data_IF_075000345549
#
_entry.id   IF_075000345549
#
_cell.length_a   1.000
_cell.length_b   1.000
_cell.length_c   1.000
_cell.angle_alpha   90.00
_cell.angle_beta   90.00
_cell.angle_gamma   90.00
#
_symmetry.space_group_name_H-M   'P 1'
#
loop_
_entity.id
_entity.type
_entity.pdbx_description
1 polymer ?
#
# COMPACT_ATOMS: atom_id res chain seq x y z
N UNK A 1 35.87 21.03 -52.42
CA UNK A 1 36.78 20.27 -50.80
C UNK A 1 35.52 21.00 -50.00
N UNK A 2 34.09 20.61 -50.24
CA UNK A 2 33.30 20.70 -48.75
C UNK A 2 33.46 19.78 -47.88
N UNK A 3 33.71 19.81 -46.93
CA UNK A 3 33.79 19.18 -45.41
C UNK A 3 31.84 18.66 -45.22
N UNK A 4 31.74 18.24 -45.11
CA UNK A 4 30.35 17.97 -44.50
C UNK A 4 30.18 17.32 -43.53
N UNK A 5 30.12 18.28 -42.19
CA UNK A 5 30.03 17.77 -40.43
C UNK A 5 29.05 17.37 -39.86
N UNK A 6 28.17 16.39 -40.59
CA UNK A 6 27.06 15.82 -40.18
C UNK A 6 26.95 15.93 -38.39
N UNK A 7 25.91 17.17 -37.37
CA UNK A 7 25.69 17.07 -36.33
C UNK A 7 24.67 15.77 -35.97
N UNK A 8 25.06 14.67 -35.35
CA UNK A 8 24.09 13.84 -35.41
C UNK A 8 23.26 14.39 -33.64
N UNK A 9 21.87 14.26 -33.71
CA UNK A 9 20.72 15.11 -33.09
C UNK A 9 21.12 14.43 -31.66
N UNK A 10 20.92 15.41 -30.88
CA UNK A 10 20.70 13.90 -28.87
C UNK A 10 19.87 13.34 -29.13
N UNK A 11 19.80 12.27 -29.14
CA UNK A 11 19.09 10.75 -28.46
C UNK A 11 18.03 11.60 -27.19
N UNK A 12 17.25 12.13 -27.84
CA UNK A 12 15.52 12.03 -26.20
C UNK A 12 15.43 10.55 -25.86
N UNK A 13 16.74 10.19 -25.30
CA UNK A 13 16.45 8.80 -24.42
C UNK A 13 16.97 8.86 -22.28
N UNK A 14 17.48 10.11 -22.76
CA UNK A 14 18.31 10.28 -21.10
C UNK A 14 17.80 10.96 -20.34
N UNK A 15 16.86 11.94 -20.38
CA UNK A 15 15.97 12.90 -19.89
C UNK A 15 14.34 12.92 -19.26
N UNK A 16 14.12 11.80 -19.32
CA UNK A 16 12.53 11.53 -19.10
C UNK A 16 12.60 10.33 -17.86
N UNK A 17 13.95 9.90 -17.59
CA UNK A 17 14.18 8.56 -16.78
C UNK A 17 14.32 9.90 -15.28
N UNK A 18 15.02 11.02 -15.45
CA UNK A 18 15.20 11.82 -14.20
C UNK A 18 13.74 13.01 -14.15
N UNK A 19 12.62 12.32 -14.50
CA UNK A 19 11.62 13.15 -13.53
C UNK A 19 11.38 12.40 -12.20
N UNK A 20 11.94 13.75 -10.93
CA UNK A 20 11.42 12.82 -9.55
C UNK A 20 10.27 12.36 -9.52
N UNK A 21 9.68 11.04 -9.17
CA UNK A 21 8.54 10.12 -8.95
C UNK A 21 8.49 11.25 -7.45
N UNK A 22 6.70 12.07 -7.72
CA UNK A 22 6.22 12.81 -7.12
C UNK A 22 5.82 11.28 -5.73
N UNK A 23 6.55 12.37 -4.95
CA UNK A 23 6.38 10.89 -3.24
C UNK A 23 4.80 10.84 -2.81
N UNK A 24 4.39 9.96 -2.60
CA UNK A 24 2.72 10.10 -2.43
C UNK A 24 2.91 10.33 -0.99
N UNK A 25 3.93 10.27 -0.33
CA UNK A 25 4.15 9.81 1.23
C UNK A 25 5.26 11.10 1.86
N UNK A 26 5.07 11.90 3.23
CA UNK A 26 5.76 12.77 4.10
C UNK A 26 6.39 11.52 4.83
N UNK A 27 8.20 11.94 4.67
CA UNK A 27 9.18 11.44 5.61
C UNK A 27 9.09 11.99 7.08
N UNK A 28 8.24 10.82 7.70
CA UNK A 28 8.45 11.35 8.80
C UNK A 28 9.30 10.98 9.54
N UNK A 29 9.80 11.93 10.53
CA UNK A 29 10.96 11.94 11.53
C UNK A 29 9.96 11.94 12.91
N UNK A 30 10.33 10.35 13.34
CA UNK A 30 9.59 9.54 14.44
C UNK A 30 10.88 8.92 15.30
N UNK A 31 10.22 9.03 16.56
CA UNK A 31 11.17 8.45 17.97
C UNK A 31 10.83 7.16 17.65
N UNK A 32 12.14 6.63 17.68
CA UNK A 32 12.17 4.81 17.77
C UNK A 32 12.55 4.60 19.66
N UNK A 33 11.75 3.80 19.53
CA UNK A 33 11.70 3.33 20.62
C UNK A 33 12.53 1.92 20.94
N UNK A 34 13.75 1.78 22.40
CA UNK A 34 14.84 0.82 22.46
C UNK A 34 13.97 -0.43 21.86
N UNK A 35 12.81 -0.83 22.48
CA UNK A 35 12.45 -2.20 22.01
C UNK A 35 11.76 -2.45 20.58
N UNK A 36 11.27 -0.73 19.85
CA UNK A 36 11.40 -0.94 18.51
C UNK A 36 12.54 -1.28 17.28
N UNK A 37 13.68 -0.77 18.14
CA UNK A 37 15.11 -0.75 17.40
C UNK A 37 15.72 -2.51 17.27
N UNK A 38 15.21 -2.96 18.95
CA UNK A 38 16.02 -4.54 18.85
C UNK A 38 15.18 -5.46 17.86
N UNK A 39 13.30 -4.67 17.85
CA UNK A 39 12.69 -5.67 17.02
C UNK A 39 13.00 -5.44 15.66
N UNK A 40 13.46 -3.89 15.35
CA UNK A 40 14.12 -3.72 13.98
C UNK A 40 15.07 -4.68 13.55
N UNK A 41 16.22 -4.60 14.66
CA UNK A 41 17.78 -5.51 14.32
C UNK A 41 17.37 -7.05 14.01
N UNK A 42 16.65 -7.32 15.32
CA UNK A 42 16.41 -8.64 15.19
C UNK A 42 15.30 -9.81 14.37
N UNK A 43 14.29 -8.90 14.25
CA UNK A 43 12.85 -9.72 13.41
C UNK A 43 12.85 -9.34 12.09
N UNK A 44 13.22 -8.07 11.83
CA UNK A 44 13.33 -7.77 10.47
C UNK A 44 14.10 -8.25 9.44
N UNK A 45 15.21 -9.14 9.65
CA UNK A 45 15.66 -10.00 8.63
C UNK A 45 15.19 -11.21 8.45
N UNK A 46 14.24 -11.92 9.35
CA UNK A 46 13.71 -12.66 8.99
C UNK A 46 12.28 -12.42 8.48
N UNK A 47 11.70 -11.64 8.52
CA UNK A 47 10.20 -11.20 7.84
C UNK A 47 10.44 -10.27 6.53
N UNK A 48 11.60 -9.51 6.28
CA UNK A 48 11.64 -8.57 5.62
C UNK A 48 12.00 -9.46 3.88
N UNK A 49 11.42 -9.11 3.06
CA UNK A 49 11.87 -9.02 1.57
C UNK A 49 12.01 -8.03 1.08
N UNK A 50 13.57 -7.89 0.68
CA UNK A 50 14.26 -6.86 -0.22
C UNK A 50 13.26 -6.05 -1.17
N UNK A 51 13.66 -5.04 -1.81
CA UNK A 51 13.11 -4.59 -2.82
C UNK A 51 14.11 -5.03 -3.95
N UNK A 52 13.38 -5.35 -5.05
CA UNK A 52 14.36 -6.37 -6.36
C UNK A 52 13.34 -5.51 -7.32
N UNK A 53 13.96 -5.12 -8.48
CA UNK A 53 13.48 -4.73 -9.71
C UNK A 53 12.92 -6.01 -10.19
N UNK A 54 12.65 -6.94 -9.88
CA UNK A 54 12.31 -8.00 -10.48
C UNK A 54 11.08 -8.67 -9.71
N UNK A 55 9.87 -9.53 -10.74
CA UNK A 55 8.60 -10.48 -9.81
C UNK A 55 9.07 -10.95 -8.58
N UNK A 56 7.55 -11.00 -8.04
CA UNK A 56 8.34 -11.86 -6.20
C UNK A 56 7.78 -12.73 -6.63
N UNK A 57 8.31 -13.84 -6.02
CA UNK A 57 7.56 -15.29 -5.88
C UNK A 57 7.06 -15.08 -4.62
N UNK A 58 5.93 -14.82 -4.64
CA UNK A 58 4.74 -14.85 -3.10
C UNK A 58 5.13 -16.39 -1.73
N UNK A 59 5.23 -17.51 -3.24
CA UNK A 59 5.03 -18.79 -2.68
C UNK A 59 6.50 -19.24 -1.91
N UNK A 60 7.46 -18.35 -2.38
CA UNK A 60 8.74 -18.96 -1.77
C UNK A 60 9.50 -17.86 -0.71
N UNK A 61 8.81 -16.43 -0.54
CA UNK A 61 8.66 -15.61 -0.19
C UNK A 61 8.52 -16.04 1.31
N UNK A 62 6.99 -16.68 1.67
CA UNK A 62 6.22 -16.79 2.73
C UNK A 62 6.31 -18.41 3.04
N UNK A 63 7.21 -18.98 1.83
CA UNK A 63 7.19 -20.64 2.35
C UNK A 63 5.96 -21.82 2.39
N UNK A 64 5.34 -21.27 1.49
CA UNK A 64 3.77 -21.78 1.72
C UNK A 64 2.86 -21.26 0.64
N UNK A 65 2.12 -22.37 0.21
CA UNK A 65 0.83 -21.51 -0.91
C UNK A 65 0.05 -20.62 0.04
N UNK A 66 -1.14 -19.28 -0.49
CA UNK A 66 -1.99 -18.79 0.43
C UNK A 66 -1.88 -17.71 -0.41
N UNK A 67 -3.64 -17.37 -0.34
CA UNK A 67 -4.32 -16.44 -1.22
C UNK A 67 -3.09 -14.99 0.04
N UNK A 68 -2.85 -13.99 -0.74
CA UNK A 68 -2.20 -12.96 -0.29
C UNK A 68 -2.87 -11.83 -0.46
N UNK A 69 -2.56 -11.11 0.83
CA UNK A 69 -3.53 -9.38 0.93
C UNK A 69 -2.30 -8.55 1.19
N UNK A 70 -1.95 -7.48 0.14
CA UNK A 70 -1.39 -6.48 0.35
C UNK A 70 -1.79 -5.40 1.08
N UNK A 71 -0.69 -4.88 2.16
CA UNK A 71 -1.45 -3.54 3.19
C UNK A 71 0.00 -2.34 2.68
N UNK A 72 -1.07 -1.30 2.01
CA UNK A 72 0.36 -0.29 1.59
C UNK A 72 -0.07 0.45 2.84
N UNK A 73 0.96 1.00 3.20
CA UNK A 73 1.18 2.11 4.13
C UNK A 73 0.45 1.66 5.85
N UNK A 74 1.43 0.50 6.33
CA UNK A 74 0.34 -0.07 7.16
C UNK A 74 0.86 0.96 8.47
N UNK A 75 1.80 1.71 8.86
CA UNK A 75 1.69 2.97 9.89
C UNK A 75 2.71 1.90 10.96
N UNK A 76 1.65 1.98 12.16
CA UNK A 76 2.57 1.23 13.26
C UNK A 76 2.21 -0.54 13.14
N UNK A 77 1.50 -0.64 12.48
CA UNK A 77 1.24 -2.38 12.15
C UNK A 77 -0.07 -2.69 13.31
N UNK A 78 -0.42 -1.82 13.97
CA UNK A 78 -1.34 -2.12 14.74
C UNK A 78 -2.65 -3.24 14.10
N UNK A 79 -2.97 -2.30 13.05
CA UNK A 79 -4.29 -3.26 12.27
C UNK A 79 -3.98 -4.04 11.56
N UNK A 80 -2.49 -4.10 10.36
CA UNK A 80 -2.33 -4.93 9.90
C UNK A 80 -1.76 -6.87 11.03
N UNK A 81 -0.91 -6.79 12.21
CA UNK A 81 -0.65 -7.52 12.56
C UNK A 81 -2.30 -8.25 13.34
N UNK A 82 -3.46 -7.30 13.72
CA UNK A 82 -4.66 -8.00 13.66
C UNK A 82 -5.00 -8.78 13.11
N UNK A 83 -5.22 -8.55 11.91
CA UNK A 83 -5.70 -8.85 10.79
C UNK A 83 -5.00 -10.47 10.25
N UNK A 84 -4.01 -9.80 10.08
CA UNK A 84 -2.76 -11.31 9.88
C UNK A 84 -3.20 -13.07 11.46
N UNK A 85 -3.47 -12.22 12.79
CA UNK A 85 -3.70 -13.07 13.62
C UNK A 85 -4.96 -13.53 13.41
N UNK A 86 -6.02 -13.31 13.10
CA UNK A 86 -7.47 -13.46 12.44
C UNK A 86 -7.60 -14.34 11.44
N UNK A 87 -6.68 -14.01 10.45
CA UNK A 87 -6.74 -14.89 9.28
C UNK A 87 -5.10 -15.48 9.11
N UNK A 88 -4.84 -16.93 9.68
CA UNK A 88 -3.83 -17.67 9.30
C UNK A 88 -4.15 -17.92 8.66
N UNK A 89 -4.91 -18.44 7.76
CA UNK A 89 -5.30 -19.03 6.20
C UNK A 89 -4.70 -18.10 4.89
N UNK A 90 -4.31 -16.68 5.12
CA UNK A 90 -3.96 -16.00 4.38
C UNK A 90 -2.55 -15.41 4.25
N UNK A 91 -1.37 -14.53 3.53
CA UNK A 91 -0.21 -14.96 3.87
C UNK A 91 -0.79 -13.10 3.43
N UNK A 92 0.13 -12.18 4.59
CA UNK A 92 -0.03 -10.42 4.50
C UNK A 92 1.16 -9.62 4.10
N UNK A 93 1.57 -9.13 2.93
CA UNK A 93 2.47 -8.41 2.86
C UNK A 93 2.17 -6.62 2.95
N UNK A 94 3.25 -6.15 3.87
CA UNK A 94 3.15 -5.25 4.58
C UNK A 94 4.24 -4.09 3.81
N UNK A 95 3.68 -2.95 2.72
CA UNK A 95 4.68 -1.92 2.17
C UNK A 95 4.58 -0.82 2.65
N UNK A 96 5.65 -0.16 3.62
CA UNK A 96 5.88 0.89 4.63
C UNK A 96 6.93 1.32 4.11
N UNK A 97 7.30 3.25 4.37
CA UNK A 97 8.59 3.61 3.99
C UNK A 97 9.13 3.98 5.55
N UNK A 98 8.23 4.24 6.98
CA UNK A 98 8.44 4.61 8.11
C UNK A 98 9.00 3.64 8.83
N UNK A 99 10.41 4.12 9.01
CA UNK A 99 11.65 3.00 9.78
C UNK A 99 10.43 2.72 11.19
N UNK A 100 10.40 3.88 11.96
CA UNK A 100 9.91 3.36 13.27
C UNK A 100 8.34 2.67 13.22
N UNK A 101 7.47 3.27 11.92
CA UNK A 101 6.50 1.81 11.49
C UNK A 101 6.89 0.54 11.67
N UNK A 102 7.77 0.00 10.62
CA UNK A 102 8.31 -1.03 10.41
C UNK A 102 8.92 -1.91 11.91
N UNK A 103 9.63 -0.73 12.53
CA UNK A 103 9.85 -1.57 13.70
C UNK A 103 8.91 -2.33 14.84
N UNK A 104 7.52 -1.37 14.78
CA UNK A 104 6.42 -1.03 15.51
C UNK A 104 5.90 -2.56 15.24
N UNK A 105 6.02 -2.73 14.12
CA UNK A 105 5.24 -4.07 13.15
C UNK A 105 6.24 -5.31 13.66
N UNK A 106 7.25 -5.09 13.26
CA UNK A 106 8.44 -6.02 13.57
C UNK A 106 8.08 -6.68 15.33
N UNK A 107 8.14 -5.61 16.12
CA UNK A 107 7.59 -6.28 17.95
C UNK A 107 6.46 -6.77 17.90
N UNK A 108 5.53 -6.29 16.83
CA UNK A 108 3.80 -7.27 16.97
C UNK A 108 4.10 -8.75 16.26
N UNK A 109 4.79 -8.63 15.44
CA UNK A 109 4.89 -9.86 14.64
C UNK A 109 5.52 -10.71 15.71
N UNK A 110 6.59 -10.59 16.21
CA UNK A 110 7.46 -11.22 17.56
C UNK A 110 6.73 -11.65 19.00
N UNK A 111 5.68 -10.74 19.29
CA UNK A 111 4.74 -10.92 20.70
C UNK A 111 3.62 -11.88 19.89
N UNK A 112 3.16 -11.64 18.84
CA UNK A 112 2.00 -12.23 18.31
C UNK A 112 2.11 -13.70 17.92
N UNK A 113 3.58 -13.96 18.01
CA UNK A 113 4.07 -15.42 16.70
C UNK A 113 3.70 -15.21 14.94
N UNK A 114 3.27 -14.46 14.72
CA UNK A 114 2.94 -14.01 13.34
C UNK A 114 3.76 -14.99 11.93
N UNK A 115 3.06 -16.05 11.17
CA UNK A 115 3.97 -16.84 10.82
C UNK A 115 3.63 -16.18 8.94
N UNK A 116 2.59 -15.60 9.14
CA UNK A 116 1.86 -15.27 7.56
C UNK A 116 1.91 -13.46 7.47
N UNK A 117 3.11 -12.91 7.64
CA UNK A 117 3.25 -11.99 7.47
C UNK A 117 4.77 -11.32 7.19
N UNK A 118 4.61 -10.46 6.08
CA UNK A 118 5.98 -10.79 5.33
C UNK A 118 6.00 -8.55 5.47
N UNK A 119 7.09 -7.82 5.10
CA UNK A 119 7.59 -6.57 5.21
C UNK A 119 8.16 -6.65 3.79
N UNK A 120 7.86 -5.10 3.56
CA UNK A 120 8.64 -4.55 2.02
C UNK A 120 8.75 -2.96 2.40
N UNK A 121 9.80 -2.98 3.08
CA UNK A 121 10.49 -1.30 3.43
C UNK A 121 10.46 -0.36 2.46
N UNK A 122 9.99 -0.21 1.44
CA UNK A 122 9.99 0.68 -0.02
C UNK A 122 8.87 1.57 -0.58
N UNK A 123 9.34 2.07 -1.42
CA UNK A 123 7.87 3.00 -2.35
C UNK A 123 7.08 1.83 -2.36
N UNK A 124 5.77 2.28 -2.20
CA UNK A 124 4.60 1.14 -2.68
C UNK A 124 4.23 1.18 -3.94
N UNK A 125 4.42 2.23 -4.65
CA UNK A 125 4.47 2.14 -6.21
C UNK A 125 5.74 1.60 -7.19
N UNK A 126 7.17 1.69 -6.25
CA UNK A 126 7.65 1.18 -7.45
C UNK A 126 7.63 -0.33 -6.43
N UNK A 127 7.28 -1.11 -5.46
CA UNK A 127 7.09 -2.37 -4.95
C UNK A 127 6.17 -3.21 -5.96
N UNK A 128 4.84 -1.99 -6.41
CA UNK A 128 3.94 -2.66 -7.27
C UNK A 128 4.11 -2.63 -8.74
N UNK A 129 4.98 -1.74 -9.16
CA UNK A 129 5.43 -2.10 -10.39
C UNK A 129 6.23 -2.70 -10.83
N UNK A 130 6.88 -3.10 -9.77
CA UNK A 130 8.20 -4.00 -10.26
C UNK A 130 7.83 -5.56 -9.79
N UNK A 131 7.69 -5.33 -8.45
CA UNK A 131 7.72 -6.91 -7.84
C UNK A 131 6.37 -7.86 -7.46
N UNK A 132 5.12 -6.98 -8.20
CA UNK A 132 4.00 -7.80 -8.25
C UNK A 132 3.40 -7.74 -9.92
N UNK A 133 3.33 -9.24 -9.59
CA UNK A 133 2.50 -9.54 -11.13
C UNK A 133 0.92 -9.73 -11.49
N UNK A 134 0.50 -9.68 -12.42
CA UNK A 134 -1.13 -10.06 -12.79
C UNK A 134 -1.47 -11.05 -11.79
N UNK A 135 -2.82 -10.53 -11.31
CA UNK A 135 -3.55 -11.36 -10.69
C UNK A 135 -2.72 -12.19 -9.57
N UNK A 136 -1.74 -11.71 -8.66
CA UNK A 136 -1.24 -12.30 -7.83
C UNK A 136 -1.44 -12.27 -6.27
N UNK A 137 -2.79 -11.22 -6.06
CA UNK A 137 -3.10 -10.57 -5.02
C UNK A 137 -4.34 -11.23 -4.79
N UNK A 138 -5.38 -11.50 -3.51
CA UNK A 138 -6.60 -11.66 -3.34
C UNK A 138 -7.21 -10.56 -3.01
N UNK A 139 -6.34 -9.54 -2.45
CA UNK A 139 -6.18 -8.45 -1.53
C UNK A 139 -5.75 -7.19 -1.44
N UNK A 140 -6.37 -5.78 -1.31
CA UNK A 140 -5.58 -4.68 -1.09
C UNK A 140 -5.95 -3.26 -0.28
N UNK A 141 -4.93 -3.69 0.83
CA UNK A 141 -5.37 -2.20 2.10
C UNK A 141 -4.61 -0.99 1.75
N UNK A 142 -5.85 0.14 1.27
CA UNK A 142 -4.95 1.41 1.49
C UNK A 142 -5.50 2.15 2.55
N UNK A 143 -5.38 2.16 4.29
CA UNK A 143 -5.84 2.70 5.08
C UNK A 143 -5.29 4.08 5.39
N UNK A 144 -5.89 5.06 5.61
CA UNK A 144 -5.70 6.65 5.90
C UNK A 144 -4.43 7.09 5.04
N UNK A 145 -4.10 6.99 4.19
CA UNK A 145 -3.08 7.80 3.08
C UNK A 145 -2.85 9.08 3.28
N UNK A 146 -1.83 9.42 3.12
CA UNK A 146 -1.60 10.97 3.26
C UNK A 146 -2.93 11.48 2.91
N UNK A 147 -3.34 12.69 3.04
CA UNK A 147 -4.48 13.21 2.42
C UNK A 147 -4.86 14.36 1.72
N UNK A 148 -3.06 14.68 2.19
CA UNK A 148 -2.44 16.16 1.50
C UNK A 148 -3.87 17.00 1.03
N UNK A 149 -4.25 17.77 2.13
CA UNK A 149 -5.10 19.26 2.24
C UNK A 149 -5.20 19.99 1.67
N UNK A 150 -3.72 20.56 0.85
CA UNK A 150 -3.57 21.76 -0.28
C UNK A 150 -3.76 21.46 -1.39
N UNK A 151 -4.54 21.86 -1.81
CA UNK A 151 -4.99 21.84 -3.63
C UNK A 151 -3.90 21.27 -4.48
N UNK A 152 -2.47 22.04 -4.65
CA UNK A 152 -1.38 21.69 -4.85
C UNK A 152 -0.88 20.92 -4.43
N UNK A 153 -1.01 20.15 -3.79
CA UNK A 153 -0.54 18.53 -3.29
C UNK A 153 -1.17 17.86 -3.76
N UNK A 154 -2.41 18.08 -3.96
CA UNK A 154 -3.22 16.84 -4.65
C UNK A 154 -2.88 15.62 -5.25
N UNK A 155 -2.06 15.86 -6.30
CA UNK A 155 -0.74 15.41 -7.40
C UNK A 155 -0.34 14.55 -6.48
N UNK A 156 0.00 14.11 -5.03
CA UNK A 156 0.84 13.49 -4.13
C UNK A 156 -0.04 12.15 -3.98
N UNK A 157 -1.66 12.32 -3.65
CA UNK A 157 -2.34 11.69 -3.38
C UNK A 157 -2.24 10.02 -3.82
N UNK A 158 -2.25 9.00 -2.61
CA UNK A 158 -1.60 7.39 -3.55
C UNK A 158 -2.74 7.17 -4.35
N UNK A 159 -3.94 7.34 -3.79
CA UNK A 159 -5.34 6.56 -4.98
C UNK A 159 -5.72 7.66 -5.97
N UNK A 160 -5.07 7.89 -7.18
CA UNK A 160 -4.90 8.13 -8.40
C UNK A 160 -5.20 7.54 -9.32
N UNK A 161 -5.73 8.43 -10.36
CA UNK A 161 -5.85 7.47 -12.22
C UNK A 161 -4.72 6.51 -12.26
N UNK A 162 -3.62 7.21 -12.03
CA UNK A 162 -2.07 6.17 -12.45
C UNK A 162 -2.00 5.11 -11.47
N UNK A 163 -1.87 5.43 -10.39
CA UNK A 163 -1.74 4.26 -9.60
C UNK A 163 -2.76 3.17 -9.42
N UNK A 164 -3.96 3.40 -9.75
CA UNK A 164 -5.34 2.08 -9.50
C UNK A 164 -4.52 1.68 -10.52
N UNK A 165 -4.73 2.35 -11.79
CA UNK A 165 -4.57 1.40 -13.28
C UNK A 165 -3.42 0.51 -13.31
N UNK A 166 -2.21 1.14 -11.94
CA UNK A 166 -1.40 0.07 -11.99
C UNK A 166 -1.59 -0.96 -10.87
N UNK A 167 -2.29 -1.04 -9.48
CA UNK A 167 -2.57 -1.89 -9.04
C UNK A 167 -3.74 -3.07 -9.35
N UNK A 168 -4.37 -2.24 -10.00
CA UNK A 168 -6.06 -3.13 -10.29
C UNK A 168 -5.64 -4.54 -10.71
N UNK A 169 -4.64 -4.08 -11.86
CA UNK A 169 -4.49 -5.77 -12.84
C UNK A 169 -3.80 -6.98 -11.61
N UNK A 170 -3.13 -6.44 -10.97
CA UNK A 170 -2.24 -6.99 -9.58
C UNK A 170 -3.27 -7.86 -8.70
N UNK A 171 -4.44 -7.41 -8.57
CA UNK A 171 -5.71 -8.41 -8.06
C UNK A 171 -6.15 -9.20 -8.60
N UNK A 172 -6.09 -10.22 -8.13
CA UNK A 172 -6.69 -11.86 -8.85
C UNK A 172 -8.53 -11.28 -9.38
N UNK A 173 -9.15 -11.96 -10.52
CA UNK A 173 -10.63 -11.54 -10.24
C UNK A 173 -11.32 -12.75 -9.31
N UNK A 174 -12.16 -11.43 -8.95
CA UNK A 174 -12.77 -11.80 -7.69
C UNK A 174 -12.13 -11.58 -6.29
N UNK A 175 -10.80 -11.23 -6.74
CA UNK A 175 -9.83 -10.25 -5.05
C UNK A 175 -10.85 -9.33 -4.98
N UNK A 176 -10.37 -8.17 -4.38
CA UNK A 176 -10.85 -6.42 -3.96
C UNK A 176 -9.66 -5.82 -3.55
N UNK A 177 -10.23 -4.60 -3.48
CA UNK A 177 -9.21 -3.20 -2.60
C UNK A 177 -10.41 -2.53 -1.88
N UNK A 178 -9.82 -1.98 -0.65
CA UNK A 178 -10.11 -1.82 0.41
C UNK A 178 -9.54 -0.38 0.54
N UNK A 179 -10.39 0.54 0.69
CA UNK A 179 -9.48 1.88 0.72
C UNK A 179 -10.47 2.63 2.20
N UNK A 180 -9.65 3.61 3.53
CA UNK A 180 -10.23 3.76 4.34
C UNK A 180 -9.83 5.62 4.31
N UNK A 181 -10.07 6.48 4.34
CA UNK A 181 -9.89 7.70 5.14
C UNK A 181 -11.32 8.45 5.98
N UNK A 182 -10.53 9.07 6.84
CA UNK A 182 -11.35 10.05 7.29
C UNK A 182 -11.18 11.43 6.80
N UNK A 183 -10.57 12.07 5.83
CA UNK A 183 -10.45 13.04 4.75
C UNK A 183 -11.76 13.25 3.58
N UNK A 184 -13.18 13.75 3.84
CA UNK A 184 -13.72 13.58 3.22
C UNK A 184 -13.58 13.68 1.77
N UNK A 185 -13.30 15.23 1.50
CA UNK A 185 -12.68 15.62 0.23
C UNK A 185 -11.76 14.40 -0.45
N UNK A 186 -11.05 13.49 0.20
CA UNK A 186 -9.82 12.61 -0.44
C UNK A 186 -10.92 11.64 -0.20
N UNK A 187 -11.40 10.92 0.66
CA UNK A 187 -12.99 9.87 -0.18
C UNK A 187 -13.88 10.37 -0.73
N UNK A 188 -14.11 11.33 -1.57
CA UNK A 188 -15.20 11.79 -2.68
C UNK A 188 -13.82 11.51 -3.62
N UNK A 189 -13.06 11.48 -3.78
CA UNK A 189 -11.65 11.50 -4.80
C UNK A 189 -11.51 10.27 -5.27
N UNK A 190 -11.33 9.42 -3.74
CA UNK A 190 -11.53 7.88 -4.37
C UNK A 190 -12.40 7.10 -4.86
N UNK A 191 -13.52 7.51 -4.79
CA UNK A 191 -14.63 7.24 -5.04
C UNK A 191 -14.75 6.93 -6.22
N UNK A 192 -14.88 8.27 -7.18
CA UNK A 192 -14.47 8.66 -8.25
C UNK A 192 -13.24 8.08 -8.68
N UNK A 193 -12.04 7.67 -9.09
CA UNK A 193 -11.05 6.77 -9.36
C UNK A 193 -11.67 6.08 -9.45
N UNK A 194 -11.51 5.32 -8.22
CA UNK A 194 -12.02 4.06 -8.41
C UNK A 194 -13.07 3.24 -9.17
N UNK A 195 -14.20 4.05 -8.78
CA UNK A 195 -15.38 3.83 -10.01
C UNK A 195 -15.28 3.93 -11.52
N UNK A 196 -14.15 4.60 -11.79
CA UNK A 196 -13.82 5.08 -13.27
C UNK A 196 -12.71 4.00 -13.61
N UNK A 197 -12.45 3.24 -12.70
CA UNK A 197 -11.46 2.09 -13.14
C UNK A 197 -12.08 0.52 -13.97
N UNK A 198 -11.95 0.09 -14.90
CA UNK A 198 -13.17 -0.92 -15.64
C UNK A 198 -12.76 -2.15 -15.02
N UNK A 199 -11.30 -2.04 -14.36
CA UNK A 199 -11.58 -3.68 -13.83
C UNK A 199 -12.10 -3.45 -12.20
N UNK A 200 -12.55 -2.71 -11.94
CA UNK A 200 -13.01 -2.26 -10.56
C UNK A 200 -14.71 -2.25 -10.49
N UNK A 201 -15.01 -3.18 -9.64
CA UNK A 201 -16.47 -2.48 -9.36
C UNK A 201 -16.69 -2.33 -7.44
N UNK A 202 -17.94 -1.03 -7.89
CA UNK A 202 -18.07 -0.73 -6.27
C UNK A 202 -19.13 -1.73 -5.69
N UNK A 203 -18.60 -2.28 -4.22
CA UNK A 203 -19.43 -3.47 -3.48
C UNK A 203 -20.60 -3.15 -3.30
N UNK A 204 -20.67 -1.53 -2.92
CA UNK A 204 -21.76 -0.62 -2.12
C UNK A 204 -22.35 0.80 -3.67
N UNK A 205 -23.56 0.89 -2.92
CA UNK A 205 -23.89 1.95 -3.78
C UNK A 205 -23.21 3.28 -3.81
N UNK A 206 -21.88 3.79 -3.19
CA UNK A 206 -20.94 4.42 -2.57
C UNK A 206 -20.08 4.36 -1.43
N UNK A 207 -20.11 4.46 -0.44
CA UNK A 207 -19.22 4.57 0.48
C UNK A 207 -19.69 2.47 1.14
N UNK A 208 -18.77 1.93 1.80
CA UNK A 208 -19.17 1.03 2.23
C UNK A 208 -19.84 1.55 3.89
N UNK A 209 -20.99 1.07 4.26
CA UNK A 209 -21.48 1.14 5.49
C UNK A 209 -21.09 0.66 7.13
N UNK A 210 -19.89 -0.10 6.86
CA UNK A 210 -18.75 -0.38 7.87
C UNK A 210 -17.53 -0.80 7.40
N UNK A 211 -16.55 -1.42 8.08
CA UNK A 211 -15.23 -1.96 8.00
C UNK A 211 -14.78 -2.84 7.05
N UNK A 212 -16.15 -3.91 6.82
CA UNK A 212 -16.21 -4.88 6.61
C UNK A 212 -15.48 -5.08 4.96
N UNK A 213 -14.84 -5.98 4.58
CA UNK A 213 -14.46 -6.72 3.10
C UNK A 213 -14.90 -7.83 2.67
N UNK A 214 -14.81 -8.67 1.75
CA UNK A 214 -15.03 -9.80 1.17
C UNK A 214 -13.85 -10.76 2.00
N UNK A 215 -12.75 -10.66 2.89
CA UNK A 215 -11.76 -11.83 3.78
C UNK A 215 -12.12 -10.87 5.73
N UNK A 216 -12.02 -10.05 5.24
CA UNK A 216 -11.43 -9.51 6.75
C UNK A 216 -12.51 -8.35 7.10
N UNK A 217 -12.54 -8.22 8.32
CA UNK A 217 -13.21 -6.63 8.96
C UNK A 217 -11.97 -5.97 9.18
N UNK A 218 -11.65 -4.25 9.39
CA UNK A 218 -10.70 -3.60 9.17
C UNK A 218 -10.61 -2.94 11.10
N UNK A 219 -9.89 -3.73 11.73
CA UNK A 219 -10.33 -3.13 13.19
C UNK A 219 -10.13 -1.42 13.18
N UNK A 220 -10.38 -1.04 14.42
CA UNK A 220 -10.90 -0.02 14.26
C UNK A 220 -9.54 0.67 14.74
N UNK A 221 -8.65 1.57 14.07
CA UNK A 221 -7.69 2.31 14.68
C UNK A 221 -7.61 3.32 15.35
N UNK A 222 -6.38 3.28 15.47
CA UNK A 222 -6.38 5.34 16.69
C UNK A 222 -6.11 6.19 15.48
N UNK A 223 -6.69 6.23 14.33
CA UNK A 223 -6.99 7.51 13.49
C UNK A 223 -8.88 7.31 13.60
N UNK A 224 -9.28 5.96 12.86
CA UNK A 224 -10.59 5.61 13.34
C UNK A 224 -11.00 6.55 14.85
N UNK A 225 -10.74 6.30 15.57
CA UNK A 225 -10.91 6.50 17.10
C UNK A 225 -10.81 7.88 17.43
N UNK A 226 -9.52 8.65 16.54
CA UNK A 226 -9.88 9.95 16.43
C UNK A 226 -10.21 10.94 15.80
N UNK A 227 -10.72 10.74 14.57
CA UNK A 227 -11.57 10.65 13.28
C UNK A 227 -13.55 10.94 14.15
N UNK A 228 -13.42 9.71 14.64
CA UNK A 228 -15.02 9.71 15.48
C UNK A 228 -14.83 10.78 16.84
N UNK A 229 -13.99 11.06 17.37
CA UNK A 229 -13.57 11.53 18.63
C UNK A 229 -13.67 13.50 18.47
N UNK A 230 -13.15 13.29 17.22
CA UNK A 230 -12.93 14.58 16.48
C UNK A 230 -14.43 15.06 15.63
N UNK A 231 -15.65 14.21 15.40
CA UNK A 231 -16.59 14.47 14.54
C UNK A 231 -16.48 14.33 13.43
N UNK A 232 -15.51 13.64 13.19
CA UNK A 232 -15.24 13.43 11.84
C UNK A 232 -15.40 11.84 11.30
N UNK A 233 -16.06 11.76 10.09
CA UNK A 233 -16.46 10.45 9.60
C UNK A 233 -15.35 9.71 9.29
N UNK A 234 -15.13 8.44 9.04
CA UNK A 234 -14.34 7.63 8.50
C UNK A 234 -15.42 7.35 6.89
N UNK A 235 -14.83 7.05 5.95
CA UNK A 235 -15.40 6.56 4.73
C UNK A 235 -14.48 5.71 4.74
N UNK A 236 -14.98 3.78 4.61
CA UNK A 236 -14.76 3.14 3.64
C UNK A 236 -15.19 2.57 2.48
N UNK A 237 -14.08 2.25 1.32
CA UNK A 237 -14.78 1.93 0.07
C UNK A 237 -13.98 1.04 -0.28
N UNK A 238 -14.85 0.04 -0.82
CA UNK A 238 -14.75 -1.93 -1.38
C UNK A 238 -15.09 -2.34 -2.26
N UNK A 239 -13.92 -2.02 -3.56
CA UNK A 239 -14.07 -2.77 -4.29
C UNK A 239 -13.72 -4.15 -4.75
N UNK A 240 -14.79 -4.97 -5.48
CA UNK A 240 -14.32 -6.33 -6.02
C UNK A 240 -13.52 -6.35 -7.17
N UNK A 241 -12.67 -6.58 -7.83
CA UNK A 241 -12.21 -6.89 -9.17
C UNK A 241 -12.94 -7.96 -9.89
N UNK A 242 -13.54 -7.15 -10.84
CA UNK A 242 -13.94 -8.03 -12.09
C UNK A 242 -13.41 -9.09 -12.77
#
# INVERSE_FOLDING_TARGET
MANDDGAAAPTAGADDLRRRHIRSFAMRRGHVTAAQKRAFDEVLPRVSIPYAAAPLDLEAAFGRRAPCVLEIGFGMGDATARIAASRPDLNFLGVEVFAAGVGALCKRIEEMALANLRIIQHDAVEVVRDMLIDASLAGVHIYFPDPWPKARHHKRRLVNPAFVSLIAPRIAPGGYLHCATDWEHYAQQMLDVLGAQPLLANLHAGFAPGQSNPLVERPTTKFHARGARLGHGVWDLVFARR
#
